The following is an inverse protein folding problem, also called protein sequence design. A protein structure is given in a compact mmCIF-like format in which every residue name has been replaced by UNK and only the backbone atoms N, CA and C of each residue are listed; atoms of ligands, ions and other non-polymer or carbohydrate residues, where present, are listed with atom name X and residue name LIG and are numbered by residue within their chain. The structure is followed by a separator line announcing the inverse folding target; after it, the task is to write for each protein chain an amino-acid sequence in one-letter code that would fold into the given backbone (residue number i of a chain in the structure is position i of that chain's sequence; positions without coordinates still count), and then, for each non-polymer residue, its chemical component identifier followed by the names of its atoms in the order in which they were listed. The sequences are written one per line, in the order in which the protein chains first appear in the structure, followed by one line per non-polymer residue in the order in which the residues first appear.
data_IF_832381160288
#
_entry.id   IF_832381160288
#
_cell.length_a   1.000
_cell.length_b   1.000
_cell.length_c   1.000
_cell.angle_alpha   90.00
_cell.angle_beta   90.00
_cell.angle_gamma   90.00
#
_symmetry.space_group_name_H-M   'P 1'
#
loop_
_entity.id
_entity.type
_entity.pdbx_description
1 polymer ?
#
# COMPACT_ATOMS: atom_id res chain seq x y z
N UNK A 1 13.36 7.74 -8.38
CA UNK A 1 14.08 6.75 -8.06
C UNK A 1 12.81 5.59 -8.18
N UNK A 2 12.77 4.42 -8.59
CA UNK A 2 12.00 3.33 -8.73
C UNK A 2 12.12 2.07 -7.33
N UNK A 3 11.59 1.89 -6.90
CA UNK A 3 11.21 0.56 -5.87
C UNK A 3 10.10 -0.03 -5.94
N UNK A 4 9.94 -1.16 -6.60
CA UNK A 4 8.88 -2.22 -6.35
C UNK A 4 9.41 -3.16 -5.63
N UNK A 5 8.43 -3.86 -5.06
CA UNK A 5 7.89 -4.96 -4.06
C UNK A 5 6.49 -5.51 -4.25
N UNK A 6 6.80 -6.87 -4.92
CA UNK A 6 5.53 -7.69 -4.54
C UNK A 6 5.20 -9.40 -3.99
N UNK A 7 4.26 -9.68 -3.73
CA UNK A 7 3.38 -10.56 -3.29
C UNK A 7 2.68 -11.51 -3.64
N UNK A 8 2.54 -12.90 -3.49
CA UNK A 8 1.03 -13.51 -3.71
C UNK A 8 0.45 -13.50 -2.67
N UNK A 9 -0.86 -13.38 -2.65
CA UNK A 9 -2.06 -13.89 -2.07
C UNK A 9 -2.50 -14.85 -2.17
N UNK A 10 -2.96 -15.79 -1.73
CA UNK A 10 -4.10 -16.59 -1.68
C UNK A 10 -5.71 -15.72 -1.68
N UNK A 11 -5.70 -15.26 -2.37
CA UNK A 11 -7.36 -14.23 -2.03
C UNK A 11 -7.80 -13.86 -3.16
N UNK A 12 -8.96 -13.97 -3.47
CA UNK A 12 -9.69 -13.14 -4.72
C UNK A 12 -8.79 -11.71 -4.63
N UNK A 13 -8.84 -11.26 -5.91
CA UNK A 13 -8.29 -9.74 -6.71
C UNK A 13 -9.08 -8.68 -5.70
N UNK A 14 -10.54 -8.83 -5.82
CA UNK A 14 -11.22 -7.95 -5.10
C UNK A 14 -10.79 -7.92 -3.38
N UNK A 15 -10.84 -8.90 -2.82
CA UNK A 15 -10.68 -8.98 -1.29
C UNK A 15 -8.95 -8.52 -1.38
N UNK A 16 -8.04 -8.49 -1.93
CA UNK A 16 -7.11 -8.06 -1.47
C UNK A 16 -6.94 -7.01 -2.24
N UNK A 17 -7.40 -6.17 -3.07
CA UNK A 17 -7.82 -4.85 -3.32
C UNK A 17 -8.04 -4.02 -2.15
N UNK A 18 -9.64 -4.87 -1.92
CA UNK A 18 -10.29 -3.62 -0.38
C UNK A 18 -9.40 -3.36 0.61
N UNK A 19 -8.07 -4.70 0.82
CA UNK A 19 -7.42 -4.82 2.14
C UNK A 19 -6.36 -3.76 2.07
N UNK A 20 -5.45 -3.35 0.57
CA UNK A 20 -4.81 -2.87 0.15
C UNK A 20 -4.91 -1.33 0.24
N UNK A 21 -6.58 -0.91 0.02
CA UNK A 21 -7.18 0.31 -0.31
C UNK A 21 -7.71 0.90 0.89
N UNK A 22 -8.04 0.11 1.73
CA UNK A 22 -8.02 0.55 3.31
C UNK A 22 -6.98 1.22 4.09
N UNK A 23 -6.97 1.89 3.87
CA UNK A 23 -5.79 3.19 4.34
C UNK A 23 -5.85 2.95 5.80
N UNK A 24 -6.75 3.30 6.53
CA UNK A 24 -6.87 3.37 7.92
C UNK A 24 -5.93 1.71 8.81
N UNK A 25 -6.64 0.80 7.95
CA UNK A 25 -6.15 -0.76 8.00
C UNK A 25 -4.56 -0.70 7.83
N UNK A 26 -4.20 0.09 6.59
CA UNK A 26 -2.82 0.42 6.45
C UNK A 26 -1.83 0.17 7.57
N UNK A 27 -2.03 0.69 8.91
CA UNK A 27 -1.43 0.86 10.08
C UNK A 27 -1.16 -0.20 10.82
N UNK A 28 -1.84 -1.56 10.21
CA UNK A 28 -1.71 -2.83 10.59
C UNK A 28 -0.74 -3.20 10.51
N UNK A 29 -0.63 -3.68 8.74
CA UNK A 29 0.80 -4.20 8.27
C UNK A 29 2.07 -3.04 7.96
N UNK A 30 1.78 -1.86 7.81
CA UNK A 30 2.79 -1.08 7.53
C UNK A 30 4.14 -0.78 8.48
N UNK A 31 4.77 -1.29 8.20
CA UNK A 31 5.95 -1.16 9.60
C UNK A 31 5.92 0.38 10.41
N UNK A 32 5.72 0.65 11.69
CA UNK A 32 6.20 2.19 11.97
C UNK A 32 5.52 3.17 11.45
N UNK A 33 4.21 2.89 10.66
CA UNK A 33 3.70 3.68 10.00
C UNK A 33 2.10 3.88 10.53
N UNK A 34 1.53 5.15 10.62
CA UNK A 34 -0.31 5.67 11.19
C UNK A 34 -0.41 6.00 9.64
N UNK A 35 -1.65 5.79 8.94
CA UNK A 35 -2.37 6.64 8.27
C UNK A 35 -3.81 7.15 8.57
N UNK A 36 -3.64 8.29 8.31
CA UNK A 36 -5.02 9.20 8.69
C UNK A 36 -5.85 9.56 7.55
N UNK A 37 -7.35 9.30 6.96
CA UNK A 37 -7.60 9.39 6.02
C UNK A 37 -8.81 10.74 5.88
N UNK A 38 -8.35 12.01 5.35
CA UNK A 38 -9.54 13.13 5.54
C UNK A 38 -11.09 12.50 5.21
N UNK A 39 -11.83 12.87 5.53
CA UNK A 39 -13.39 12.67 5.19
C UNK A 39 -13.47 12.58 3.46
N UNK A 40 -13.71 11.52 2.95
CA UNK A 40 -14.46 11.92 1.41
C UNK A 40 -14.77 10.59 0.93
N UNK A 41 -14.00 9.64 1.45
CA UNK A 41 -14.31 8.22 0.74
C UNK A 41 -13.26 8.11 -0.15
N UNK A 42 -13.48 6.49 -0.81
CA UNK A 42 -12.44 5.78 -1.75
C UNK A 42 -12.72 6.75 -3.16
N UNK A 43 -11.69 7.58 -3.67
CA UNK A 43 -11.75 7.99 -5.00
C UNK A 43 -10.49 8.73 -5.14
N UNK A 44 -10.66 9.62 -6.53
CA UNK A 44 -9.60 10.12 -7.09
C UNK A 44 -9.72 11.67 -5.87
N UNK A 45 -8.78 12.15 -5.73
CA UNK A 45 -8.60 13.57 -4.93
C UNK A 45 -8.79 13.26 -3.65
N UNK A 46 -9.09 11.72 -2.87
CA UNK A 46 -9.12 11.85 -1.58
C UNK A 46 -7.18 11.84 -0.80
N UNK A 47 -7.92 12.46 0.27
CA UNK A 47 -6.23 12.41 0.97
C UNK A 47 -6.27 12.49 2.32
N UNK A 48 -4.89 11.66 2.07
CA UNK A 48 -4.30 11.07 3.11
C UNK A 48 -2.78 11.05 3.93
N UNK A 49 -2.75 10.95 5.06
CA UNK A 49 -1.47 11.06 5.53
C UNK A 49 -0.73 10.02 6.75
N UNK A 50 0.28 9.84 6.07
CA UNK A 50 1.00 8.43 6.99
C UNK A 50 2.15 9.17 7.56
N UNK A 51 2.10 8.87 8.82
CA UNK A 51 2.90 9.16 9.73
C UNK A 51 3.37 7.39 9.80
N UNK A 52 5.03 7.79 9.39
CA UNK A 52 6.52 7.08 10.08
C UNK A 52 7.05 7.61 11.16
N UNK A 53 7.47 6.46 12.29
CA UNK A 53 7.96 7.29 13.46
C UNK A 53 9.33 5.67 13.47
N UNK A 54 10.17 5.83 13.48
CA UNK A 54 10.92 5.40 14.06
C UNK A 54 12.35 5.60 15.15
N UNK A 55 12.41 5.59 15.88
CA UNK A 55 13.77 5.26 17.10
C UNK A 55 13.44 6.79 17.92
N UNK A 56 12.11 7.67 17.92
CA UNK A 56 11.67 8.76 17.69
C UNK A 56 11.60 9.53 17.05
N UNK A 57 12.24 9.57 16.02
CA UNK A 57 12.41 10.29 14.98
C UNK A 57 10.96 10.02 13.89
N UNK A 58 10.28 10.78 12.96
CA UNK A 58 9.16 10.51 12.27
C UNK A 58 9.11 11.80 11.22
N UNK A 59 8.46 11.29 10.48
CA UNK A 59 7.75 12.71 9.22
C UNK A 59 6.23 11.90 8.82
N UNK A 60 5.98 12.95 8.73
CA UNK A 60 4.39 13.21 7.76
C UNK A 60 4.58 13.16 6.51
N UNK A 61 3.81 12.52 5.32
CA UNK A 61 3.44 11.84 4.18
C UNK A 61 2.60 12.36 3.81
N UNK A 62 2.03 13.41 3.35
CA UNK A 62 0.40 13.90 3.21
C UNK A 62 0.68 13.08 1.53
N UNK A 63 -0.54 13.01 1.14
CA UNK A 63 -0.63 12.16 -0.07
C UNK A 63 -2.13 12.43 -0.42
N UNK A 64 -2.53 11.94 -1.97
CA UNK A 64 -3.43 12.47 -2.41
C UNK A 64 -3.88 11.07 -3.62
N UNK A 65 -4.65 10.74 -3.65
CA UNK A 65 -5.22 9.91 -4.99
C UNK A 65 -5.66 10.20 -6.02
N UNK A 66 -4.14 9.32 -7.06
CA UNK A 66 -4.76 10.38 -8.43
C UNK A 66 -5.15 9.40 -9.29
N UNK A 67 -5.79 8.23 -8.77
CA UNK A 67 -6.33 7.53 -9.85
C UNK A 67 -6.78 6.20 -8.83
N UNK A 68 -7.99 5.42 -9.40
CA UNK A 68 -8.69 5.02 -8.21
C UNK A 68 -9.63 4.00 -9.39
N UNK A 69 -9.12 2.13 -9.72
CA UNK A 69 -9.51 1.60 -10.51
C UNK A 69 -9.59 0.55 -9.99
N UNK A 70 -11.31 0.11 -9.10
CA UNK A 70 -10.94 -1.13 -8.33
C UNK A 70 -11.46 -2.52 -9.31
N UNK A 71 -10.84 -3.33 -8.97
CA UNK A 71 -9.93 -3.95 -8.08
C UNK A 71 -8.86 -4.13 -8.55
N UNK A 72 -8.26 -3.06 -9.35
CA UNK A 72 -6.80 -3.07 -10.24
C UNK A 72 -5.56 -2.40 -9.69
N UNK A 73 -6.26 -1.09 -9.23
CA UNK A 73 -4.84 0.05 -9.24
C UNK A 73 -5.35 1.39 -8.56
N UNK A 74 -4.42 1.64 -8.11
CA UNK A 74 -4.67 3.04 -6.75
C UNK A 74 -3.67 3.32 -7.28
N UNK A 75 -3.22 4.76 -7.27
CA UNK A 75 -2.38 5.88 -7.34
C UNK A 75 -2.75 6.90 -6.03
N UNK A 76 -1.12 6.91 -5.84
CA UNK A 76 -0.97 8.04 -4.80
C UNK A 76 -0.34 9.58 -5.32
N UNK A 77 0.02 10.48 -5.11
CA UNK A 77 1.13 11.16 -4.93
C UNK A 77 1.36 11.56 -3.92
N UNK A 78 2.69 11.70 -3.45
CA UNK A 78 3.35 12.41 -2.30
C UNK A 78 3.25 13.95 -2.36
N UNK A 79 2.74 14.51 -1.31
CA UNK A 79 2.71 16.22 -1.17
C UNK A 79 3.15 16.94 -0.46
N UNK A 80 4.68 15.50 0.20
CA UNK A 80 5.09 15.85 1.24
C UNK A 80 6.38 16.70 0.90
N UNK A 81 7.18 17.07 1.82
CA UNK A 81 7.95 18.02 1.79
C UNK A 81 9.65 16.73 1.61
N UNK A 82 9.52 16.50 2.53
CA UNK A 82 10.44 15.22 2.87
C UNK A 82 10.01 14.16 1.65
N UNK A 83 9.15 13.61 0.94
CA UNK A 83 8.76 12.61 0.23
C UNK A 83 8.35 13.22 -0.83
N UNK A 84 8.39 12.92 -2.08
CA UNK A 84 7.86 13.25 -3.53
C UNK A 84 7.79 12.28 -3.90
N UNK A 85 6.82 12.21 -5.16
CA UNK A 85 6.45 11.34 -6.14
C UNK A 85 5.29 10.89 -6.49
N UNK A 86 5.58 9.74 -6.77
CA UNK A 86 4.08 8.73 -6.98
C UNK A 86 4.15 7.05 -6.19
N UNK A 87 2.87 6.94 -5.55
CA UNK A 87 3.20 5.66 -5.23
C UNK A 87 1.77 4.69 -6.19
N UNK A 88 2.06 3.54 -6.48
CA UNK A 88 1.40 2.61 -7.56
C UNK A 88 1.15 1.73 -6.29
N UNK A 89 0.06 1.01 -6.13
CA UNK A 89 -0.54 0.03 -5.64
C UNK A 89 -1.32 -0.75 -6.88
N UNK A 90 -0.92 -2.55 -7.08
CA UNK A 90 -1.39 -3.18 -8.50
C UNK A 90 -1.98 -4.62 -7.68
N UNK A 91 -3.20 -4.43 -8.28
CA UNK A 91 -3.84 -6.23 -7.85
C UNK A 91 -3.77 -7.02 -9.21
N UNK A 92 -3.33 -8.16 -9.73
CA UNK A 92 -3.31 -8.66 -10.69
C UNK A 92 -3.58 -9.83 -10.21
N UNK A 93 -4.77 -10.76 -11.01
CA UNK A 93 -4.98 -11.77 -10.73
C UNK A 93 -4.09 -13.08 -11.39
N UNK A 94 -3.86 -14.39 -10.33
CA UNK A 94 -2.81 -14.99 -10.10
C UNK A 94 -3.25 -16.56 -10.00
N UNK A 95 -3.26 -17.99 -10.95
CA UNK A 95 -3.44 -18.83 -10.05
C UNK A 95 -3.62 -19.24 -8.69
N UNK A 96 -4.83 -19.40 -8.07
CA UNK A 96 -5.36 -19.41 -6.64
C UNK A 96 -5.39 -18.25 -5.82
N UNK A 97 -5.12 -17.29 -6.55
CA UNK A 97 -5.11 -15.89 -5.47
C UNK A 97 -5.03 -14.46 -6.67
N UNK A 98 -4.14 -13.57 -5.95
CA UNK A 98 -3.32 -12.62 -6.84
C UNK A 98 -2.20 -12.22 -6.31
N UNK A 99 -1.42 -11.59 -7.33
CA UNK A 99 -0.29 -11.21 -7.54
C UNK A 99 -0.62 -9.36 -6.57
N UNK A 100 -0.01 -8.76 -5.73
CA UNK A 100 0.10 -7.75 -5.14
C UNK A 100 1.42 -7.06 -5.07
N UNK A 101 1.30 -5.75 -6.35
CA UNK A 101 2.53 -5.11 -6.09
C UNK A 101 2.42 -3.48 -5.46
N UNK A 102 3.56 -3.52 -4.99
CA UNK A 102 3.46 -2.00 -4.61
C UNK A 102 4.73 -1.36 -4.93
N UNK A 103 4.48 0.03 -5.56
CA UNK A 103 5.70 0.26 -6.45
C UNK A 103 6.10 1.93 -5.89
N UNK A 104 7.06 2.39 -5.85
CA UNK A 104 7.29 4.11 -5.14
C UNK A 104 8.10 4.61 -6.58
N UNK A 105 7.66 5.55 -7.20
CA UNK A 105 8.77 6.45 -8.03
C UNK A 105 9.14 7.64 -6.85
N UNK A 106 10.15 7.60 -6.30
CA UNK A 106 10.33 9.03 -5.89
C UNK A 106 11.45 10.13 -6.21
N UNK A 107 11.03 11.35 -5.55
CA UNK A 107 11.81 12.18 -6.18
C UNK A 107 12.81 12.53 -4.73
N UNK A 108 14.02 12.30 -4.56
CA UNK A 108 14.76 12.31 -3.55
C UNK A 108 15.17 13.94 -3.36
N UNK A 109 15.30 14.65 -2.53
CA UNK A 109 16.19 15.82 -2.51
C UNK A 109 17.41 15.89 -2.31
N UNK A 110 17.98 16.78 -2.74
CA UNK A 110 19.96 16.79 -2.70
C UNK A 110 19.97 16.22 -3.27
N UNK A 111 19.46 16.36 -4.55
CA UNK A 111 20.57 14.87 -6.01
C UNK A 111 21.15 14.44 -5.53
N UNK A 112 22.24 14.41 -6.11
CA UNK A 112 23.45 13.44 -6.33
C UNK A 112 23.62 12.71 -4.35
N UNK A 113 23.63 13.87 -3.59
CA UNK A 113 23.53 13.32 -1.96
C UNK A 113 22.61 12.45 -1.48
N UNK A 114 21.22 12.98 -1.82
CA UNK A 114 20.03 12.43 -1.69
C UNK A 114 20.03 10.70 -1.80
N UNK A 115 20.60 10.62 -3.48
CA UNK A 115 21.01 9.45 -3.86
C UNK A 115 21.60 8.41 -3.38
N UNK A 116 22.52 8.83 -2.79
CA UNK A 116 24.22 8.18 -2.14
C UNK A 116 23.18 7.45 -0.51
N UNK A 117 22.90 8.89 -0.21
CA UNK A 117 22.56 8.44 1.36
C UNK A 117 21.16 7.05 1.68
N UNK A 118 20.36 7.58 0.04
CA UNK A 118 18.95 6.66 0.09
C UNK A 118 19.69 5.12 -0.04
N UNK A 119 20.87 5.15 -1.07
CA UNK A 119 21.48 3.78 -1.40
C UNK A 119 21.59 3.49 -0.33
N UNK A 120 22.34 3.74 0.91
CA UNK A 120 22.64 2.82 2.30
C UNK A 120 21.67 2.38 2.83
N UNK A 121 20.42 3.29 2.59
CA UNK A 121 19.09 2.80 3.92
C UNK A 121 17.76 1.80 3.02
N UNK A 122 18.50 2.03 1.45
CA UNK A 122 17.41 0.97 0.40
C UNK A 122 17.55 -0.59 1.13
N UNK A 123 18.69 -1.03 1.63
CA UNK A 123 18.59 -2.36 1.52
C UNK A 123 17.41 -2.75 2.93
N UNK A 124 17.24 -2.24 4.10
CA UNK A 124 16.43 -1.87 5.31
C UNK A 124 15.16 -1.91 4.97
N UNK A 125 15.10 -0.52 4.17
CA UNK A 125 13.79 -0.26 3.36
C UNK A 125 13.01 -1.17 2.53
N UNK A 126 13.84 -1.99 1.92
CA UNK A 126 13.17 -2.83 1.47
C UNK A 126 13.10 -4.27 2.33
N UNK A 127 13.80 -4.74 2.84
CA UNK A 127 13.45 -5.38 4.11
C UNK A 127 12.31 -5.77 4.76
N UNK A 128 11.55 -3.76 5.30
CA UNK A 128 10.67 -3.10 5.60
C UNK A 128 9.90 -3.84 5.09
N UNK A 129 9.68 -3.00 3.43
CA UNK A 129 8.24 -3.21 2.81
C UNK A 129 7.81 -4.83 2.75
N UNK A 130 8.86 -5.73 2.60
CA UNK A 130 8.69 -7.13 2.48
C UNK A 130 8.23 -7.67 3.50
N UNK A 131 8.83 -7.53 4.65
CA UNK A 131 7.81 -7.85 5.62
C UNK A 131 6.80 -7.48 6.34
N UNK A 132 6.25 -6.03 5.99
CA UNK A 132 4.69 -5.00 5.29
C UNK A 132 3.89 -6.45 4.29
N UNK A 133 4.18 -6.78 3.30
CA UNK A 133 3.41 -7.23 2.41
C UNK A 133 3.44 -8.80 2.69
N UNK A 134 4.36 -9.14 3.57
CA UNK A 134 3.83 -10.82 4.12
C UNK A 134 2.89 -10.76 5.26
N UNK A 135 3.06 -9.86 5.79
CA UNK A 135 1.78 -9.31 7.26
C UNK A 135 0.43 -9.40 6.54
N UNK A 136 0.65 -8.29 5.40
CA UNK A 136 -0.06 -8.21 4.57
C UNK A 136 -1.34 -9.42 4.11
N UNK A 137 -0.30 -10.16 3.16
CA UNK A 137 -0.60 -11.49 2.43
C UNK A 137 -1.24 -12.33 3.82
N UNK A 138 -0.22 -12.66 4.85
CA UNK A 138 -1.24 -13.58 6.40
C UNK A 138 -2.69 -13.24 6.32
N UNK A 139 -2.97 -11.32 6.81
CA UNK A 139 -4.14 -11.09 7.44
C UNK A 139 -5.00 -11.05 6.82
N UNK A 140 -4.73 -11.00 5.21
CA UNK A 140 -5.88 -11.45 3.93
C UNK A 140 -6.32 -12.87 3.51
N UNK A 141 -5.19 -13.46 4.01
CA UNK A 141 -5.64 -15.06 3.46
C UNK A 141 -5.85 -15.69 4.96
N UNK A 142 -6.16 -14.95 6.01
CA UNK A 142 -6.86 -15.88 7.35
C UNK A 142 -8.30 -15.45 7.61
N UNK A 143 -8.34 -13.84 6.69
CA UNK A 143 -10.13 -13.70 6.35
C UNK A 143 -10.74 -14.92 6.33
N UNK A 144 -12.20 -15.31 6.44
CA UNK A 144 -12.66 -16.07 6.36
C UNK A 144 -13.73 -16.22 4.83
N UNK A 145 -13.21 -16.66 3.97
CA UNK A 145 -14.05 -16.76 2.71
C UNK A 145 -15.13 -16.14 2.61
N UNK A 146 -15.63 -15.21 2.00
CA UNK A 146 -17.31 -15.21 1.42
C UNK A 146 -18.10 -16.31 0.89
N UNK A 147 -18.64 -16.89 1.75
CA UNK A 147 -19.47 -18.83 1.04
C UNK A 147 -20.41 -17.83 0.17
N UNK A 148 -19.71 -19.08 -1.25
CA UNK A 148 -20.59 -18.41 -2.23
C UNK A 148 -22.10 -19.07 -2.03
N UNK A 149 -22.91 -17.95 -2.42
CA UNK A 149 -24.35 -17.71 -1.82
C UNK A 149 -24.79 -18.61 -2.54
N UNK A 150 -25.43 -19.63 -0.85
CA UNK A 150 -26.67 -20.55 -1.00
C UNK A 150 -27.85 -19.68 -1.71
N UNK A 151 -27.80 -20.45 -2.64
CA UNK A 151 -28.99 -20.08 -3.72
C UNK A 151 -30.49 -20.39 -2.71
N UNK A 152 -30.86 -20.18 -2.15
CA UNK A 152 -32.44 -20.03 -1.79
C UNK A 152 -33.19 -20.94 -2.50
N UNK A 153 -33.33 -22.19 -2.47
CA UNK A 153 -35.18 -23.06 -2.81
C UNK A 153 -35.86 -22.44 -1.88
N UNK A 154 -36.35 -21.27 -2.99
CA UNK A 154 -38.07 -20.92 -2.70
C UNK A 154 -39.06 -22.33 -3.08
N UNK A 155 -39.67 -22.77 -1.70
CA UNK A 155 -40.35 -23.64 -2.26
C UNK A 155 -41.84 -22.88 -2.18
#
# INVERSE_FOLDING_TARGET
MHLEERVAIAAPPAAVFEAVSDWEAQSEWVAFTTVTVEPGGHRVGERLTAVTRLAGVGFADPMEVTRWEPPHRVDVRHLGRVVRGTGTLTVEPAPGGAWFAWAEDLDLPLGAVGRLGFAVIRPAFTLMLRRSLRKLARQVESRPRPRPGGTGRVR
#
